data_IF_549475089040
#
_entry.id   IF_549475089040
#
_cell.length_a   1.000
_cell.length_b   1.000
_cell.length_c   1.000
_cell.angle_alpha   90.00
_cell.angle_beta   90.00
_cell.angle_gamma   90.00
#
_symmetry.space_group_name_H-M   'P 1'
#
loop_
_entity.id
_entity.type
_entity.pdbx_description
1 polymer ?
#
# COMPACT_ATOMS: atom_id res chain seq x y z
N UNK A 1 -4.70 46.69 -38.24
CA UNK A 1 -6.46 46.37 -37.64
C UNK A 1 -6.48 44.98 -36.98
N UNK A 2 -6.47 45.05 -35.86
CA UNK A 2 -6.87 43.92 -34.74
C UNK A 2 -8.59 44.00 -35.01
N UNK A 3 -8.67 42.73 -35.71
CA UNK A 3 -9.81 42.25 -35.85
C UNK A 3 -10.19 41.47 -34.76
N UNK A 4 -11.37 42.25 -33.70
CA UNK A 4 -11.85 41.45 -32.49
C UNK A 4 -12.72 40.19 -33.02
N UNK A 5 -12.44 38.89 -32.43
CA UNK A 5 -13.85 37.86 -32.91
C UNK A 5 -14.56 37.84 -32.44
N UNK A 6 -15.74 37.80 -32.86
CA UNK A 6 -17.22 37.37 -32.25
C UNK A 6 -17.25 36.49 -31.15
N UNK A 7 -17.60 37.08 -30.31
CA UNK A 7 -17.65 36.99 -28.48
C UNK A 7 -18.12 37.37 -27.43
N UNK A 8 -18.32 36.91 -26.21
CA UNK A 8 -18.76 37.59 -25.22
C UNK A 8 -16.98 38.28 -24.77
N UNK A 9 -17.14 39.62 -24.35
CA UNK A 9 -15.67 40.63 -23.72
C UNK A 9 -16.26 41.30 -22.96
N UNK A 10 -15.82 41.54 -21.61
CA UNK A 10 -15.71 42.10 -20.40
C UNK A 10 -16.41 43.06 -20.41
N UNK A 11 -17.27 44.17 -19.73
CA UNK A 11 -18.05 45.21 -20.20
C UNK A 11 -16.47 46.40 -18.96
N UNK A 12 -16.17 47.48 -19.86
CA UNK A 12 -15.39 48.24 -19.44
C UNK A 12 -16.51 49.31 -18.30
N UNK A 13 -17.37 49.51 -18.12
CA UNK A 13 -17.66 50.40 -17.18
C UNK A 13 -18.89 49.74 -15.98
N UNK A 14 -19.32 48.12 -16.23
CA UNK A 14 -19.19 46.82 -15.45
C UNK A 14 -18.59 45.40 -15.59
N UNK A 15 -17.16 45.59 -14.41
CA UNK A 15 -16.58 44.29 -13.85
C UNK A 15 -17.16 43.06 -13.69
N UNK A 16 -19.08 43.06 -13.52
CA UNK A 16 -19.61 41.92 -13.30
C UNK A 16 -20.33 42.15 -14.62
N UNK A 17 -20.14 42.52 -15.33
CA UNK A 17 -21.14 42.14 -16.39
C UNK A 17 -19.90 41.99 -18.06
N UNK A 18 -20.93 41.53 -18.88
CA UNK A 18 -20.00 40.62 -20.44
C UNK A 18 -21.02 41.70 -21.68
N UNK A 19 -20.44 42.00 -22.42
CA UNK A 19 -20.85 42.19 -23.97
C UNK A 19 -19.95 41.69 -25.04
N UNK A 20 -21.79 41.31 -25.77
CA UNK A 20 -21.51 40.43 -26.98
C UNK A 20 -20.80 41.04 -28.33
N UNK A 21 -19.77 40.73 -28.81
CA UNK A 21 -19.18 41.05 -30.44
C UNK A 21 -19.78 40.08 -31.17
N UNK A 22 -20.52 40.70 -31.85
CA UNK A 22 -20.85 40.43 -32.93
C UNK A 22 -19.77 40.12 -34.59
N UNK A 23 -18.47 40.75 -34.54
CA UNK A 23 -18.18 41.09 -35.82
C UNK A 23 -18.42 42.33 -36.22
N UNK A 24 -19.38 42.98 -36.14
CA UNK A 24 -19.55 44.38 -36.60
C UNK A 24 -19.75 45.59 -35.41
N UNK A 25 -20.80 45.10 -34.79
CA UNK A 25 -21.07 45.88 -33.51
C UNK A 25 -21.61 44.88 -31.77
N UNK A 26 -21.41 45.93 -31.33
CA UNK A 26 -21.56 45.56 -29.78
C UNK A 26 -23.05 45.34 -29.36
N UNK A 27 -23.46 43.92 -28.87
CA UNK A 27 -24.78 44.04 -28.60
C UNK A 27 -24.70 43.32 -27.12
N UNK A 28 -26.20 43.29 -26.71
CA UNK A 28 -26.22 42.35 -25.31
C UNK A 28 -25.74 42.61 -24.16
N UNK A 29 -26.16 42.34 -23.30
CA UNK A 29 -25.30 42.50 -22.21
C UNK A 29 -25.90 40.75 -21.45
N UNK A 30 -24.55 40.50 -20.36
CA UNK A 30 -25.07 39.76 -19.58
C UNK A 30 -24.35 39.58 -18.09
N UNK A 31 -24.99 39.33 -17.07
CA UNK A 31 -24.14 38.70 -16.09
C UNK A 31 -22.61 38.00 -15.91
N UNK A 32 -21.65 38.41 -15.76
CA UNK A 32 -20.71 37.39 -15.95
C UNK A 32 -20.37 36.62 -15.70
N UNK A 33 -20.17 35.33 -15.92
CA UNK A 33 -20.01 33.70 -15.28
C UNK A 33 -19.56 33.87 -14.73
N UNK A 34 -19.03 34.16 -13.23
CA UNK A 34 -17.82 33.69 -12.30
C UNK A 34 -17.69 32.43 -11.94
N UNK A 35 -16.87 31.55 -12.50
CA UNK A 35 -16.77 30.25 -12.28
C UNK A 35 -16.27 29.84 -10.90
N UNK A 36 -16.76 30.70 -10.10
CA UNK A 36 -16.82 30.59 -8.33
C UNK A 36 -18.27 30.45 -7.88
N UNK A 37 -18.87 29.74 -8.07
CA UNK A 37 -20.40 29.64 -7.52
C UNK A 37 -21.01 27.72 -7.77
N UNK A 38 -19.97 27.42 -7.57
CA UNK A 38 -20.13 25.86 -7.24
C UNK A 38 -18.98 24.80 -6.85
N UNK A 39 -18.35 25.48 -6.08
CA UNK A 39 -17.11 24.45 -5.53
C UNK A 39 -17.59 24.37 -4.64
N UNK A 40 -17.93 23.09 -4.73
CA UNK A 40 -18.73 22.17 -3.63
C UNK A 40 -17.55 21.95 -2.39
N UNK A 41 -17.66 22.74 -1.37
CA UNK A 41 -16.67 22.93 -0.39
C UNK A 41 -16.53 22.08 0.58
N UNK A 42 -17.63 21.03 0.10
CA UNK A 42 -17.00 19.11 0.57
C UNK A 42 -15.61 18.66 0.19
N UNK A 43 -15.37 19.09 -1.16
CA UNK A 43 -14.10 18.43 -1.85
C UNK A 43 -12.86 18.92 -0.51
N UNK A 44 -12.83 20.30 -0.27
CA UNK A 44 -11.55 20.37 0.62
C UNK A 44 -11.28 19.91 2.03
N UNK A 45 -12.85 19.75 2.51
CA UNK A 45 -12.58 19.27 3.69
C UNK A 45 -12.60 17.28 3.61
N UNK A 46 -11.67 16.82 2.98
CA UNK A 46 -11.34 15.29 2.98
C UNK A 46 -10.48 15.23 4.49
N UNK A 47 -10.47 14.87 5.16
CA UNK A 47 -9.43 14.80 6.61
C UNK A 47 -8.49 13.71 5.81
N UNK A 48 -7.23 14.09 5.77
CA UNK A 48 -5.86 13.72 5.55
C UNK A 48 -5.64 12.02 6.06
N UNK A 49 -5.25 10.98 4.77
CA UNK A 49 -4.83 9.97 5.65
C UNK A 49 -4.22 9.95 7.17
N UNK A 50 -2.90 11.05 7.43
CA UNK A 50 -2.82 10.79 8.74
C UNK A 50 -2.92 11.35 9.64
N UNK A 51 -4.29 12.24 9.29
CA UNK A 51 -5.23 12.62 10.66
C UNK A 51 -6.30 11.46 10.84
N UNK A 52 -6.79 10.72 10.05
CA UNK A 52 -7.35 9.48 10.46
C UNK A 52 -6.32 8.31 11.02
N UNK A 53 -5.10 8.38 10.78
CA UNK A 53 -4.15 7.58 11.66
C UNK A 53 -4.21 8.51 12.95
N UNK A 54 -4.03 9.29 13.31
CA UNK A 54 -3.59 10.09 14.78
C UNK A 54 -4.79 9.97 15.74
N UNK A 55 -5.97 10.15 15.04
CA UNK A 55 -7.51 9.78 15.39
C UNK A 55 -7.20 8.36 16.15
N UNK A 56 -7.11 7.40 15.56
CA UNK A 56 -6.86 5.89 15.97
C UNK A 56 -6.27 5.88 17.47
N UNK A 57 -6.33 5.11 18.39
CA UNK A 57 -5.97 5.19 19.67
C UNK A 57 -4.56 4.56 19.64
N UNK A 58 -3.51 5.07 20.41
CA UNK A 58 -2.20 4.16 20.77
C UNK A 58 -2.37 2.42 20.37
N UNK A 59 -3.06 2.26 21.23
CA UNK A 59 -3.64 0.74 21.09
C UNK A 59 -3.64 0.38 19.57
N UNK A 60 -4.58 0.79 18.70
CA UNK A 60 -5.10 0.42 17.83
C UNK A 60 -3.60 0.60 16.45
N UNK A 61 -3.21 1.83 16.71
CA UNK A 61 -1.37 2.10 15.81
C UNK A 61 -0.84 0.81 16.39
N UNK A 62 -0.39 0.53 17.68
CA UNK A 62 0.14 -0.85 17.66
C UNK A 62 -0.16 -2.51 17.49
N UNK A 63 -1.21 -2.66 17.08
CA UNK A 63 -1.53 -3.67 16.74
C UNK A 63 -1.30 -3.63 15.62
N UNK A 64 -1.48 -2.97 14.57
CA UNK A 64 -1.36 -2.53 13.08
C UNK A 64 -0.12 -2.81 12.97
N UNK A 65 0.84 -1.80 13.19
CA UNK A 65 2.32 -1.68 13.22
C UNK A 65 2.87 -3.19 13.39
N UNK A 66 2.45 -3.85 14.95
CA UNK A 66 3.12 -4.96 15.60
C UNK A 66 2.76 -6.19 14.47
N UNK A 67 1.41 -6.31 13.96
CA UNK A 67 1.21 -6.96 13.07
C UNK A 67 1.98 -7.31 11.80
N UNK A 68 2.36 -6.15 11.17
CA UNK A 68 3.19 -6.02 10.12
C UNK A 68 4.71 -6.48 10.47
N UNK A 69 5.26 -6.08 11.52
CA UNK A 69 6.72 -6.22 11.53
C UNK A 69 6.48 -7.64 11.87
N UNK A 70 5.37 -8.35 13.06
CA UNK A 70 6.03 -9.73 12.87
C UNK A 70 5.36 -10.51 11.56
N UNK A 71 4.46 -10.20 10.54
CA UNK A 71 4.62 -10.78 9.36
C UNK A 71 6.04 -11.05 8.52
N UNK A 72 6.69 -9.70 8.61
CA UNK A 72 7.77 -9.19 7.86
C UNK A 72 9.10 -10.47 8.08
N UNK A 73 8.86 -10.05 9.82
CA UNK A 73 9.93 -11.18 10.59
C UNK A 73 9.67 -12.40 10.23
N UNK A 74 8.45 -13.09 10.30
CA UNK A 74 8.19 -14.27 9.82
C UNK A 74 8.44 -14.95 8.24
N UNK A 75 8.25 -13.82 7.64
CA UNK A 75 8.77 -14.44 5.59
C UNK A 75 9.93 -14.25 6.06
N UNK A 76 10.75 -13.35 6.52
CA UNK A 76 12.54 -13.46 6.84
C UNK A 76 12.92 -14.81 7.63
N UNK A 77 12.15 -15.16 8.68
CA UNK A 77 13.00 -16.48 9.41
C UNK A 77 12.49 -17.40 8.11
N UNK A 78 11.18 -18.00 7.53
CA UNK A 78 10.96 -18.73 6.45
C UNK A 78 12.16 -18.68 5.14
N UNK A 79 12.81 -17.18 4.53
CA UNK A 79 13.72 -17.28 3.75
C UNK A 79 15.49 -17.71 3.76
N UNK A 80 15.42 -17.37 5.13
CA UNK A 80 16.48 -17.88 6.02
C UNK A 80 16.52 -19.29 6.09
N UNK A 81 15.40 -19.97 6.53
CA UNK A 81 15.54 -21.22 6.51
C UNK A 81 15.66 -22.19 5.28
N UNK A 82 15.18 -21.36 4.22
CA UNK A 82 15.47 -21.65 2.63
C UNK A 82 16.87 -21.56 1.64
N UNK A 83 17.18 -20.13 2.28
CA UNK A 83 18.41 -19.93 2.11
C UNK A 83 19.84 -21.22 2.72
N UNK A 84 19.25 -21.48 4.01
CA UNK A 84 20.71 -22.69 5.15
C UNK A 84 20.27 -23.92 4.37
N UNK A 85 19.10 -24.13 3.71
CA UNK A 85 18.76 -25.32 3.27
C UNK A 85 19.03 -26.11 4.55
N UNK A 86 18.30 -26.42 5.69
CA UNK A 86 19.06 -27.74 6.43
C UNK A 86 18.34 -28.81 6.08
N UNK A 87 18.01 -29.15 5.26
CA UNK A 87 17.04 -30.45 4.87
C UNK A 87 18.16 -30.85 3.90
N UNK A 88 19.21 -30.25 3.37
CA UNK A 88 20.18 -30.56 2.32
C UNK A 88 20.90 -31.15 3.03
N UNK A 89 21.16 -31.37 4.32
CA UNK A 89 22.82 -31.43 5.52
C UNK A 89 22.86 -33.13 5.16
N UNK A 90 24.01 -33.34 4.96
CA UNK A 90 24.51 -35.06 4.67
C UNK A 90 23.52 -35.68 6.37
N UNK A 91 24.02 -34.78 7.30
CA UNK A 91 23.83 -35.31 8.74
C UNK A 91 22.06 -35.81 8.80
N UNK A 92 21.02 -34.93 8.18
CA UNK A 92 19.96 -34.87 7.70
C UNK A 92 19.41 -36.34 6.45
N UNK A 93 19.95 -36.40 5.83
CA UNK A 93 20.04 -37.13 4.66
C UNK A 93 20.11 -38.78 5.26
N UNK A 94 21.38 -38.74 6.08
CA UNK A 94 22.09 -39.72 6.51
C UNK A 94 21.33 -40.61 7.60
N UNK A 95 20.37 -39.83 8.53
CA UNK A 95 19.60 -39.86 9.31
C UNK A 95 17.93 -40.77 8.81
N UNK A 96 17.48 -39.77 7.66
CA UNK A 96 16.41 -40.07 6.96
C UNK A 96 16.93 -41.75 6.42
N UNK A 97 18.16 -41.74 5.52
CA UNK A 97 18.14 -43.09 5.09
C UNK A 97 18.80 -44.34 6.41
N UNK A 98 18.88 -44.07 7.67
CA UNK A 98 18.49 -45.05 8.62
C UNK A 98 17.39 -45.00 9.13
N UNK A 99 16.57 -44.11 9.24
CA UNK A 99 15.10 -44.35 9.47
C UNK A 99 14.51 -45.41 8.52
N UNK A 100 14.85 -45.33 7.45
CA UNK A 100 14.12 -45.83 6.22
C UNK A 100 15.01 -47.64 6.45
N UNK A 101 15.71 -47.59 7.07
CA UNK A 101 16.17 -49.10 7.40
C UNK A 101 15.24 -49.92 8.16
N UNK A 102 14.66 -49.19 9.03
CA UNK A 102 13.67 -49.36 10.27
C UNK A 102 12.67 -49.52 9.94
N UNK A 103 11.67 -49.17 8.72
CA UNK A 103 10.90 -49.13 8.08
C UNK A 103 10.46 -48.12 8.30
N UNK A 104 10.33 -47.12 8.99
CA UNK A 104 9.87 -45.71 9.24
C UNK A 104 9.38 -45.09 8.82
N UNK A 105 8.04 -44.71 7.88
CA UNK A 105 7.76 -44.52 6.62
C UNK A 105 6.49 -42.80 7.08
N UNK A 106 6.59 -42.50 8.36
CA UNK A 106 6.06 -41.09 9.02
C UNK A 106 6.76 -40.33 9.43
N UNK A 107 6.51 -38.98 9.57
CA UNK A 107 7.32 -38.03 9.85
C UNK A 107 7.71 -37.98 11.23
N UNK A 108 6.46 -38.06 12.34
CA UNK A 108 6.81 -38.60 13.73
C UNK A 108 8.05 -39.62 14.53
N UNK A 109 7.34 -40.52 13.88
CA UNK A 109 8.98 -41.65 14.62
C UNK A 109 10.43 -41.45 13.44
N UNK A 110 10.43 -41.04 12.05
CA UNK A 110 11.27 -40.30 12.08
C UNK A 110 12.26 -39.37 12.64
N UNK A 111 11.82 -38.50 13.13
CA UNK A 111 12.00 -37.32 13.52
C UNK A 111 12.67 -37.66 15.11
N UNK A 112 12.16 -38.52 16.26
CA UNK A 112 11.87 -39.04 16.74
C UNK A 112 13.50 -40.07 16.88
N UNK A 113 13.32 -40.85 16.18
CA UNK A 113 14.80 -41.74 15.71
C UNK A 113 15.56 -40.77 15.82
N UNK A 114 16.14 -39.70 14.69
CA UNK A 114 16.98 -38.41 14.45
C UNK A 114 17.64 -38.08 15.64
N UNK A 115 16.59 -37.69 16.55
CA UNK A 115 16.88 -36.77 17.96
C UNK A 115 17.71 -37.84 18.65
N UNK A 116 17.30 -39.11 19.36
CA UNK A 116 17.72 -39.95 19.92
C UNK A 116 19.30 -40.57 18.88
N UNK A 117 19.42 -40.44 17.97
CA UNK A 117 20.61 -40.66 17.13
C UNK A 117 22.01 -39.47 17.13
N UNK A 118 20.75 -38.13 17.62
CA UNK A 118 21.91 -37.03 17.27
C UNK A 118 22.37 -36.80 18.31
N UNK A 119 21.37 -37.05 19.52
CA UNK A 119 21.92 -36.63 21.39
C UNK A 119 23.50 -36.89 21.44
N UNK A 120 24.30 -37.98 21.33
CA UNK A 120 25.17 -38.24 21.95
C UNK A 120 26.03 -37.88 21.65
N UNK A 121 25.95 -36.95 20.38
CA UNK A 121 26.71 -35.47 20.03
C UNK A 121 27.03 -33.85 20.65
N UNK A 122 25.92 -34.02 21.01
CA UNK A 122 25.77 -32.41 21.65
C UNK A 122 26.18 -32.04 22.57
N UNK A 123 27.28 -33.18 23.67
CA UNK A 123 27.88 -32.85 24.56
C UNK A 123 29.96 -32.61 24.33
N UNK A 124 29.91 -32.69 23.47
CA UNK A 124 31.35 -32.08 23.15
C UNK A 124 31.90 -30.45 22.45
#
# INVERSE_FOLDING_TARGET
MTTVRPGWYPDQNDPNAEVYWDGARWHGRRARVTDGASTDSRLTDLPSYSEKWAALSNTARNIVVGGVLAAFALVLVVVALILIRPWESETYKNCKESAAAYGLDSDAPIVQHCVDTLSPYAEN
#
